data_IF_093099419837
#
_entry.id   IF_093099419837
#
_cell.length_a   1.000
_cell.length_b   1.000
_cell.length_c   1.000
_cell.angle_alpha   90.00
_cell.angle_beta   90.00
_cell.angle_gamma   90.00
#
_symmetry.space_group_name_H-M   'P 1'
#
loop_
_entity.id
_entity.type
_entity.pdbx_description
1 polymer ?
#
# COMPACT_ATOMS: atom_id res chain seq x y z
N UNK A 1 11.44 -18.40 25.68
CA UNK A 1 11.16 -17.24 24.51
C UNK A 1 11.33 -18.13 23.01
N UNK A 2 10.17 -18.60 22.23
CA UNK A 2 9.48 -18.90 21.28
C UNK A 2 10.22 -18.42 19.91
N UNK A 3 11.25 -19.47 19.12
CA UNK A 3 12.32 -18.80 17.83
C UNK A 3 10.70 -19.31 17.63
N UNK A 4 10.29 -18.04 16.25
CA UNK A 4 9.75 -18.69 15.55
C UNK A 4 10.13 -18.49 14.16
N UNK A 5 10.21 -19.25 13.37
CA UNK A 5 11.33 -20.10 12.66
C UNK A 5 10.48 -19.51 10.76
N UNK A 6 11.31 -18.79 9.91
CA UNK A 6 10.59 -19.00 8.83
C UNK A 6 9.97 -19.93 8.20
N UNK A 7 9.33 -20.49 7.40
CA UNK A 7 8.60 -21.43 7.10
C UNK A 7 10.11 -21.86 6.52
N UNK A 8 10.34 -23.33 6.42
CA UNK A 8 11.88 -23.55 5.42
C UNK A 8 11.70 -23.54 4.44
N UNK A 9 9.88 -24.11 4.05
CA UNK A 9 9.77 -24.05 2.21
C UNK A 9 9.73 -22.34 1.48
N UNK A 10 9.80 -21.14 2.60
CA UNK A 10 9.49 -19.93 1.71
C UNK A 10 11.20 -19.49 1.66
N UNK A 11 11.97 -19.83 2.56
CA UNK A 11 13.17 -19.40 2.76
C UNK A 11 14.24 -20.36 1.16
N UNK A 12 13.61 -21.96 1.31
CA UNK A 12 14.00 -22.47 -0.04
C UNK A 12 13.38 -21.96 -1.01
N UNK A 13 12.33 -21.24 -1.55
CA UNK A 13 11.85 -20.77 -2.81
C UNK A 13 12.95 -19.40 -3.17
N UNK A 14 12.73 -18.80 -2.16
CA UNK A 14 13.37 -17.46 -2.12
C UNK A 14 14.97 -17.49 -2.31
N UNK A 15 15.43 -18.49 -1.84
CA UNK A 15 17.88 -18.67 -2.08
C UNK A 15 17.65 -19.55 -3.42
N UNK A 16 16.63 -20.21 -3.86
CA UNK A 16 16.60 -20.61 -5.02
C UNK A 16 16.41 -19.65 -6.32
N UNK A 17 15.01 -18.67 -6.17
CA UNK A 17 15.03 -17.69 -7.18
C UNK A 17 16.25 -16.70 -7.07
N UNK A 18 17.20 -16.54 -5.92
CA UNK A 18 18.33 -15.84 -5.79
C UNK A 18 19.31 -16.27 -6.68
N UNK A 19 19.51 -17.73 -6.62
CA UNK A 19 20.60 -18.52 -6.97
C UNK A 19 20.57 -18.43 -8.61
N UNK A 20 19.16 -18.86 -9.13
CA UNK A 20 18.83 -18.49 -10.33
C UNK A 20 19.04 -16.94 -11.23
N UNK A 21 18.75 -16.25 -10.28
CA UNK A 21 18.93 -14.67 -11.27
C UNK A 21 20.54 -14.36 -10.95
N UNK A 22 21.19 -15.04 -10.23
CA UNK A 22 22.73 -14.86 -9.70
C UNK A 22 23.15 -15.48 -10.96
N UNK A 23 22.94 -16.98 -11.76
CA UNK A 23 23.29 -17.87 -12.46
C UNK A 23 23.33 -16.86 -13.83
N UNK A 24 21.95 -16.29 -14.15
CA UNK A 24 22.13 -15.80 -15.34
C UNK A 24 22.79 -14.46 -15.08
N UNK A 25 22.85 -13.68 -14.67
CA UNK A 25 23.80 -13.10 -14.52
C UNK A 25 24.93 -12.73 -15.31
N UNK A 26 25.80 -13.81 -14.75
CA UNK A 26 27.25 -14.65 -15.59
C UNK A 26 27.00 -14.88 -16.92
N UNK A 27 25.75 -15.40 -17.66
CA UNK A 27 26.09 -15.79 -18.75
C UNK A 27 25.72 -14.66 -19.92
N UNK A 28 26.81 -14.01 -20.84
CA UNK A 28 26.41 -13.30 -21.58
C UNK A 28 25.97 -14.27 -22.80
N UNK A 29 24.81 -13.96 -23.52
CA UNK A 29 23.80 -14.63 -24.49
C UNK A 29 24.78 -14.74 -26.06
N UNK A 30 25.34 -15.62 -26.32
CA UNK A 30 26.03 -15.65 -27.10
C UNK A 30 25.74 -16.69 -27.63
N UNK A 31 24.64 -17.74 -27.13
CA UNK A 31 24.07 -18.92 -27.34
C UNK A 31 22.88 -18.88 -27.32
N UNK A 32 21.49 -19.03 -28.22
CA UNK A 32 20.13 -19.29 -28.34
C UNK A 32 19.71 -20.44 -27.55
N UNK A 33 20.61 -20.24 -26.04
CA UNK A 33 19.42 -21.28 -25.43
C UNK A 33 18.52 -20.90 -25.05
N UNK A 34 17.08 -21.63 -25.46
CA UNK A 34 16.06 -21.47 -24.49
C UNK A 34 15.89 -21.32 -23.25
N UNK A 35 15.92 -20.47 -22.38
CA UNK A 35 15.99 -20.79 -20.55
C UNK A 35 14.91 -21.17 -20.57
N UNK A 36 14.57 -21.83 -19.43
CA UNK A 36 13.52 -22.94 -19.22
C UNK A 36 13.16 -21.75 -17.73
N UNK A 37 11.86 -20.62 -17.71
CA UNK A 37 11.60 -20.24 -16.54
C UNK A 37 10.23 -20.85 -16.04
N UNK A 38 9.74 -21.74 -16.49
CA UNK A 38 8.65 -22.01 -15.83
C UNK A 38 8.71 -22.31 -14.33
N UNK A 39 10.08 -23.07 -13.88
CA UNK A 39 10.25 -23.18 -12.81
C UNK A 39 10.08 -22.12 -11.45
N UNK A 40 10.44 -21.00 -12.28
CA UNK A 40 10.65 -19.88 -11.27
C UNK A 40 9.36 -18.98 -11.44
N UNK A 41 8.76 -18.76 -12.58
CA UNK A 41 7.35 -18.73 -12.45
C UNK A 41 6.53 -19.52 -11.60
N UNK A 42 6.28 -20.91 -11.03
CA UNK A 42 5.98 -21.97 -10.25
C UNK A 42 6.03 -21.01 -8.93
N UNK A 43 7.45 -21.07 -8.79
CA UNK A 43 7.68 -20.71 -7.33
C UNK A 43 7.27 -19.54 -7.11
N UNK A 44 7.15 -18.47 -8.01
CA UNK A 44 7.04 -17.21 -7.42
C UNK A 44 5.55 -17.48 -7.57
N UNK A 45 5.05 -18.21 -8.12
CA UNK A 45 2.68 -18.24 -7.62
C UNK A 45 3.15 -18.94 -6.41
N UNK A 46 3.58 -19.74 -5.98
CA UNK A 46 3.88 -20.44 -5.01
C UNK A 46 4.13 -19.45 -3.49
N UNK A 47 4.83 -18.74 -3.94
CA UNK A 47 5.23 -17.31 -2.90
C UNK A 47 4.21 -16.45 -3.11
N UNK A 48 4.10 -15.96 -4.03
CA UNK A 48 2.71 -15.48 -4.15
C UNK A 48 1.16 -15.74 -3.14
N UNK A 49 1.09 -17.43 -3.22
CA UNK A 49 -0.15 -17.99 -2.66
C UNK A 49 0.69 -17.77 -1.15
N UNK A 50 1.43 -18.46 -0.73
CA UNK A 50 2.01 -18.40 0.55
C UNK A 50 2.11 -17.35 1.21
N UNK A 51 2.23 -16.32 0.60
CA UNK A 51 2.39 -14.54 1.33
C UNK A 51 1.32 -14.28 1.67
N UNK A 52 -0.30 -14.33 0.69
CA UNK A 52 -1.45 -13.97 0.51
C UNK A 52 -2.39 -15.12 1.61
N UNK A 53 -1.93 -16.08 2.06
CA UNK A 53 -3.22 -16.45 2.68
C UNK A 53 -2.51 -17.09 4.08
N UNK A 54 -1.66 -16.59 4.72
CA UNK A 54 -1.36 -16.66 6.22
C UNK A 54 -1.07 -15.46 6.92
N UNK A 55 -2.29 -15.65 8.03
CA UNK A 55 -1.82 -14.53 9.15
C UNK A 55 -0.91 -14.62 9.85
N UNK A 56 0.21 -15.29 9.57
CA UNK A 56 1.24 -15.39 10.06
C UNK A 56 2.24 -14.05 10.45
N UNK A 57 2.47 -13.39 11.83
CA UNK A 57 3.04 -12.62 11.88
C UNK A 57 4.78 -12.60 11.56
N UNK A 58 4.85 -13.14 10.54
CA UNK A 58 6.10 -13.03 10.04
C UNK A 58 7.00 -11.88 10.23
N UNK A 59 8.38 -11.89 10.82
CA UNK A 59 9.67 -10.83 11.36
C UNK A 59 9.38 -10.03 10.21
N UNK A 60 9.43 -8.99 10.76
CA UNK A 60 9.46 -7.45 10.07
C UNK A 60 11.14 -7.81 9.10
N UNK A 61 12.17 -8.52 9.62
CA UNK A 61 13.52 -7.77 9.56
C UNK A 61 13.54 -9.36 8.24
N UNK A 62 12.62 -10.50 7.83
CA UNK A 62 13.02 -11.49 6.89
C UNK A 62 12.11 -10.91 6.24
N UNK A 63 11.38 -9.76 6.50
CA UNK A 63 10.04 -9.27 4.88
C UNK A 63 11.02 -8.24 4.53
N UNK A 64 11.58 -7.57 5.27
CA UNK A 64 12.21 -6.81 4.33
C UNK A 64 13.40 -6.83 3.85
N UNK A 65 14.19 -7.77 4.48
CA UNK A 65 15.82 -8.74 3.86
C UNK A 65 14.97 -9.32 2.78
N UNK A 66 14.48 -10.06 2.12
CA UNK A 66 13.74 -10.40 0.97
C UNK A 66 13.15 -9.70 0.09
N UNK A 67 12.63 -8.25 0.58
CA UNK A 67 12.22 -7.66 -0.55
C UNK A 67 12.72 -6.70 -0.91
N UNK A 68 14.10 -6.66 -0.20
CA UNK A 68 15.34 -5.96 -0.54
C UNK A 68 15.74 -6.60 -1.75
N UNK A 69 16.24 -7.94 -1.32
CA UNK A 69 16.98 -8.77 -2.18
C UNK A 69 16.57 -8.72 -3.37
N UNK A 70 15.08 -8.90 -3.68
CA UNK A 70 14.15 -8.80 -4.84
C UNK A 70 14.49 -7.49 -5.73
N UNK A 71 14.09 -6.77 -5.00
CA UNK A 71 14.37 -5.25 -5.51
C UNK A 71 15.54 -5.26 -5.84
N UNK A 72 16.60 -5.80 -5.13
CA UNK A 72 18.08 -5.30 -5.61
C UNK A 72 17.90 -6.26 -6.97
N UNK A 73 17.63 -7.55 -6.82
CA UNK A 73 17.92 -8.34 -8.41
C UNK A 73 17.22 -8.19 -9.24
N UNK A 74 16.08 -7.43 -9.18
CA UNK A 74 15.08 -6.09 -10.43
C UNK A 74 15.69 -5.19 -10.72
N UNK A 75 16.87 -4.60 -9.62
CA UNK A 75 17.04 -3.42 -10.25
C UNK A 75 18.35 -3.68 -11.04
N UNK A 76 19.69 -4.76 -10.65
CA UNK A 76 20.25 -4.90 -11.54
C UNK A 76 20.78 -5.28 -12.88
N UNK A 77 19.20 -5.55 -13.41
CA UNK A 77 18.86 -5.73 -14.92
C UNK A 77 18.47 -4.78 -15.20
N UNK A 78 18.70 -3.47 -16.00
CA UNK A 78 18.72 -2.03 -16.57
C UNK A 78 17.34 -2.58 -17.59
N UNK A 79 17.94 -3.57 -18.25
CA UNK A 79 17.35 -3.91 -19.70
C UNK A 79 17.30 -5.30 -20.16
N UNK A 80 16.33 -5.81 -20.62
CA UNK A 80 15.70 -7.41 -21.02
C UNK A 80 15.89 -7.09 -22.57
N UNK A 81 16.29 -8.15 -23.56
CA UNK A 81 15.85 -8.16 -24.71
C UNK A 81 15.60 -9.30 -25.18
N UNK A 82 13.99 -9.34 -25.68
CA UNK A 82 13.96 -10.97 -26.06
C UNK A 82 12.87 -10.96 -27.16
N UNK A 83 13.11 -11.16 -28.02
CA UNK A 83 12.49 -11.31 -29.61
C UNK A 83 12.05 -10.19 -29.87
N UNK A 84 13.17 -9.44 -30.38
CA UNK A 84 12.56 -7.46 -30.45
C UNK A 84 12.40 -6.98 -29.63
N UNK A 85 11.88 -7.31 -28.45
CA UNK A 85 11.42 -6.56 -27.43
C UNK A 85 11.93 -6.45 -26.10
N UNK A 86 12.02 -4.83 -25.90
CA UNK A 86 13.29 -4.32 -24.88
C UNK A 86 12.26 -4.08 -23.35
N UNK A 87 12.26 -4.82 -22.65
CA UNK A 87 11.85 -4.77 -21.42
C UNK A 87 12.46 -4.34 -20.23
N UNK A 88 12.42 -2.98 -19.57
CA UNK A 88 12.95 -2.58 -18.16
C UNK A 88 12.06 -3.02 -16.99
N UNK A 89 13.21 -3.87 -16.09
CA UNK A 89 12.44 -4.47 -15.23
C UNK A 89 11.73 -3.66 -14.06
N UNK A 90 12.65 -2.45 -13.98
CA UNK A 90 12.30 -1.35 -12.92
C UNK A 90 11.26 -0.72 -13.16
N UNK A 91 10.41 -0.36 -14.23
CA UNK A 91 9.23 -0.17 -14.63
C UNK A 91 8.19 -0.88 -13.83
N UNK A 92 8.28 -2.38 -14.06
CA UNK A 92 6.98 -2.89 -13.73
C UNK A 92 6.72 -2.96 -12.36
N UNK A 93 8.28 -2.67 -12.17
CA UNK A 93 8.08 -3.06 -10.03
C UNK A 93 7.36 -1.50 -9.81
N UNK A 94 8.03 0.01 -10.25
CA UNK A 94 7.40 0.88 -10.15
C UNK A 94 5.50 0.86 -10.15
N UNK A 95 5.38 0.43 -11.42
CA UNK A 95 3.75 0.05 -11.66
C UNK A 95 2.94 -0.60 -10.88
N UNK A 96 3.95 -1.59 -10.15
CA UNK A 96 3.10 -2.56 -8.91
C UNK A 96 3.28 -2.06 -7.66
N UNK A 97 4.30 -1.33 -7.31
CA UNK A 97 4.19 -0.72 -6.21
C UNK A 97 3.36 0.87 -5.86
N UNK A 98 2.61 1.31 -6.86
CA UNK A 98 1.76 2.53 -7.44
C UNK A 98 0.27 1.71 -6.69
N UNK A 99 0.04 0.68 -7.62
CA UNK A 99 -1.28 -0.09 -7.66
C UNK A 99 -1.50 -0.33 -6.03
N UNK A 100 -0.41 -1.23 -5.65
CA UNK A 100 -0.18 -1.49 -4.16
C UNK A 100 -0.79 -0.55 -3.14
N UNK A 101 0.15 0.63 -3.21
CA UNK A 101 0.11 1.75 -2.64
C UNK A 101 -1.29 1.95 -2.63
N UNK A 102 -2.02 2.50 -4.05
CA UNK A 102 -3.11 3.26 -4.05
C UNK A 102 -4.46 2.35 -3.79
N UNK A 103 -4.38 1.00 -3.67
CA UNK A 103 -5.03 -0.48 -3.07
C UNK A 103 -5.06 0.27 -1.14
N UNK A 104 -3.55 0.06 -1.22
CA UNK A 104 -3.46 0.56 0.33
C UNK A 104 -3.97 1.80 0.67
N UNK A 105 -4.00 3.26 0.60
CA UNK A 105 -4.16 4.25 0.68
C UNK A 105 -6.08 3.90 0.74
N UNK A 106 -6.50 3.62 -0.37
CA UNK A 106 -8.19 2.79 -0.01
C UNK A 106 -8.60 2.58 1.03
N UNK A 107 -7.93 1.21 1.01
CA UNK A 107 -7.94 0.09 2.22
C UNK A 107 -8.03 1.28 3.66
N UNK A 108 -7.33 2.11 3.74
CA UNK A 108 -7.03 2.42 5.20
C UNK A 108 -8.47 3.26 5.56
N UNK A 109 -9.17 3.83 4.61
CA UNK A 109 -10.41 4.32 4.76
C UNK A 109 -11.48 3.67 5.68
N UNK A 110 -11.25 2.54 5.61
CA UNK A 110 -11.94 1.46 5.93
C UNK A 110 -13.56 1.86 6.34
N UNK A 111 -13.67 2.18 4.86
CA UNK A 111 -15.13 2.54 4.49
C UNK A 111 -15.60 1.41 4.19
N UNK A 112 -17.15 1.63 5.11
CA UNK A 112 -18.71 0.26 5.26
C UNK A 112 -19.45 0.77 4.49
N UNK A 113 -20.31 0.37 3.33
CA UNK A 113 -21.13 1.22 2.06
C UNK A 113 -22.68 0.67 3.26
N UNK A 114 -22.39 -0.19 4.32
CA UNK A 114 -23.57 -0.60 4.95
C UNK A 114 -23.96 0.03 5.76
N UNK A 115 -23.01 0.54 6.37
CA UNK A 115 -22.84 1.35 8.30
C UNK A 115 -22.47 2.58 8.11
N UNK A 116 -22.56 3.18 6.71
CA UNK A 116 -21.87 4.55 6.16
C UNK A 116 -21.04 5.03 7.25
N UNK A 117 -19.81 3.53 7.56
CA UNK A 117 -18.88 3.96 8.41
C UNK A 117 -17.39 4.26 7.93
N UNK A 118 -17.08 5.20 8.40
CA UNK A 118 -15.45 5.71 7.69
C UNK A 118 -14.26 6.36 8.67
N UNK A 119 -12.83 5.61 8.09
CA UNK A 119 -11.72 5.86 9.87
C UNK A 119 -11.92 7.52 9.30
N UNK A 120 -11.11 8.00 10.58
CA UNK A 120 -11.07 9.42 10.76
C UNK A 120 -10.18 9.25 10.10
N UNK A 121 -10.48 11.36 9.50
CA UNK A 121 -9.30 11.65 8.80
C UNK A 121 -7.76 12.09 9.10
N UNK A 122 -7.93 12.13 10.59
CA UNK A 122 -6.31 12.36 11.33
C UNK A 122 -5.91 10.66 11.34
N UNK A 123 -6.59 9.60 11.56
CA UNK A 123 -6.24 8.19 11.41
C UNK A 123 -5.60 7.75 9.97
N UNK A 124 -6.67 8.34 9.16
CA UNK A 124 -6.18 7.83 7.92
C UNK A 124 -4.42 8.35 7.85
N UNK A 125 -4.39 9.54 8.14
CA UNK A 125 -3.62 10.37 7.96
C UNK A 125 -2.37 9.89 8.56
N UNK A 126 -2.73 9.39 9.81
CA UNK A 126 -1.33 8.96 10.43
C UNK A 126 -1.04 7.31 9.61
N UNK A 127 -2.05 6.60 9.16
CA UNK A 127 -1.65 5.59 8.42
C UNK A 127 -0.91 5.92 7.29
N UNK A 128 -1.29 6.52 6.54
CA UNK A 128 -0.55 7.10 4.97
C UNK A 128 0.92 7.50 5.85
N UNK A 129 0.84 8.47 6.71
CA UNK A 129 2.73 8.58 7.41
C UNK A 129 3.09 7.83 7.60
N UNK A 130 2.60 6.67 8.18
CA UNK A 130 3.91 5.63 8.88
C UNK A 130 4.10 4.40 7.35
N UNK A 131 2.93 4.79 6.45
CA UNK A 131 3.06 3.81 5.52
C UNK A 131 4.43 4.38 4.84
N UNK A 132 4.43 5.60 4.04
CA UNK A 132 5.13 6.66 3.25
C UNK A 132 6.55 6.04 4.21
N UNK A 133 6.62 6.70 5.63
CA UNK A 133 8.12 6.14 6.33
C UNK A 133 8.55 5.09 6.16
N UNK A 134 7.88 4.06 5.71
CA UNK A 134 8.58 2.75 5.91
C UNK A 134 9.01 2.58 4.03
N UNK A 135 8.07 2.73 3.04
CA UNK A 135 8.61 3.05 1.59
C UNK A 135 10.28 4.22 1.44
N UNK A 136 10.03 4.87 2.55
CA UNK A 136 11.00 5.62 2.17
C UNK A 136 12.40 5.09 2.96
N UNK A 137 11.75 4.57 3.66
CA UNK A 137 12.98 3.72 4.25
C UNK A 137 13.73 2.31 3.29
N UNK A 138 12.49 2.11 2.79
CA UNK A 138 13.09 1.18 1.72
C UNK A 138 13.82 1.56 0.22
N UNK A 139 13.33 2.67 0.03
CA UNK A 139 14.45 3.37 -1.03
C UNK A 139 15.65 3.60 -0.62
N UNK A 140 16.16 3.15 0.56
CA UNK A 140 17.61 2.87 1.23
C UNK A 140 18.56 2.14 0.46
N UNK A 141 17.27 0.87 0.30
CA UNK A 141 18.11 -0.50 0.09
C UNK A 141 17.81 -0.62 -1.54
N UNK A 142 16.77 0.16 -2.72
CA UNK A 142 16.15 -0.11 -3.76
C UNK A 142 16.64 1.53 -4.51
N UNK A 143 17.39 1.19 -5.76
CA UNK A 143 17.60 2.17 -6.68
C UNK A 143 16.15 2.80 -7.14
N UNK A 144 14.83 2.43 -6.53
CA UNK A 144 14.14 3.42 -6.63
C UNK A 144 13.36 4.45 -6.54
N UNK A 145 13.12 5.83 -7.20
CA UNK A 145 12.50 7.10 -6.83
C UNK A 145 11.03 6.38 -5.98
N UNK A 146 11.40 6.38 -4.79
CA UNK A 146 9.91 6.52 -4.11
C UNK A 146 9.07 7.36 -4.06
N UNK A 147 9.71 8.83 -4.04
CA UNK A 147 9.12 10.36 -3.77
C UNK A 147 8.15 10.07 -5.63
N UNK A 148 8.31 9.94 -6.71
CA UNK A 148 8.23 9.73 -7.56
C UNK A 148 6.63 8.86 -7.47
N UNK A 149 6.51 7.63 -6.84
CA UNK A 149 5.78 6.61 -6.71
C UNK A 149 4.61 7.29 -6.05
N UNK A 150 5.46 8.03 -4.48
CA UNK A 150 4.41 8.35 -3.33
C UNK A 150 3.65 10.22 -4.15
N UNK A 151 4.11 10.42 -4.84
CA UNK A 151 3.90 11.95 -5.46
C UNK A 151 2.55 11.65 -6.69
N UNK A 152 2.72 10.15 -7.60
CA UNK A 152 1.80 9.92 -8.36
C UNK A 152 0.84 9.12 -7.41
N UNK A 153 0.70 8.61 -6.47
CA UNK A 153 -0.65 7.90 -5.49
C UNK A 153 -1.07 9.02 -4.96
N UNK A 154 -0.13 9.60 -4.41
CA UNK A 154 -0.96 10.95 -3.47
C UNK A 154 -1.89 12.28 -4.24
N UNK A 155 -1.27 12.60 -5.38
CA UNK A 155 -2.00 13.44 -6.11
C UNK A 155 -3.35 12.82 -6.50
N UNK A 156 -3.15 11.57 -7.22
CA UNK A 156 -4.49 11.05 -8.06
C UNK A 156 -5.38 10.89 -7.05
N UNK A 157 -4.51 10.32 -5.11
CA UNK A 157 -6.23 10.47 -4.58
C UNK A 157 -6.75 11.33 -3.97
N UNK A 158 -6.25 12.83 -4.52
CA UNK A 158 -6.97 13.82 -4.50
C UNK A 158 -7.67 14.49 -5.49
N UNK A 159 -7.91 13.55 -6.48
CA UNK A 159 -8.75 14.05 -7.61
C UNK A 159 -10.25 13.38 -6.91
N UNK A 160 -11.56 13.76 -7.83
CA UNK A 160 -12.55 12.84 -7.70
C UNK A 160 -12.58 11.77 -8.36
N UNK A 161 -12.39 11.59 -9.29
CA UNK A 161 -12.14 10.15 -9.70
C UNK A 161 -10.68 9.39 -10.04
N UNK A 162 -10.15 8.23 -9.94
CA UNK A 162 -8.72 7.85 -10.15
C UNK A 162 -8.91 7.66 -11.85
N UNK A 163 -7.54 7.02 -12.13
CA UNK A 163 -6.84 7.22 -13.49
C UNK A 163 -7.79 5.91 -14.19
N UNK A 164 -8.66 4.95 -13.83
CA UNK A 164 -9.29 3.98 -14.03
C UNK A 164 -10.87 3.64 -13.58
N UNK A 165 -10.86 5.38 -13.04
CA UNK A 165 -12.40 5.86 -12.87
C UNK A 165 -12.96 5.44 -11.91
N UNK A 166 -12.14 4.97 -11.37
CA UNK A 166 -12.68 4.82 -9.32
C UNK A 166 -12.98 5.73 -8.55
N UNK A 167 -13.50 5.77 -7.56
CA UNK A 167 -13.67 6.78 -6.34
C UNK A 167 -12.70 6.57 -5.76
N UNK A 168 -12.18 8.08 -5.48
CA UNK A 168 -11.12 8.15 -4.26
C UNK A 168 -11.03 8.99 -3.34
N UNK A 169 -10.28 9.00 -2.29
CA UNK A 169 -9.99 9.38 -1.28
C UNK A 169 -10.66 10.73 -1.09
N UNK A 170 -10.35 11.91 -1.62
CA UNK A 170 -11.58 12.93 -1.44
C UNK A 170 -12.62 12.89 -2.35
N UNK A 171 -13.38 11.93 -3.13
CA UNK A 171 -14.70 11.68 -3.81
C UNK A 171 -15.47 10.82 -2.44
N UNK A 172 -14.66 10.16 -1.87
CA UNK A 172 -15.35 9.36 -0.68
C UNK A 172 -15.52 9.80 0.72
N UNK A 173 -14.70 10.70 0.82
CA UNK A 173 -14.50 11.93 1.90
C UNK A 173 -15.99 12.95 1.70
N UNK A 174 -15.78 13.35 0.51
CA UNK A 174 -16.90 14.90 -0.17
C UNK A 174 -18.24 13.84 0.18
N UNK A 175 -18.44 12.68 -0.45
CA UNK A 175 -20.16 11.71 -0.62
C UNK A 175 -20.03 11.83 1.07
N UNK A 176 -19.03 11.12 1.65
CA UNK A 176 -19.56 11.12 3.34
C UNK A 176 -20.16 12.49 4.10
N UNK A 177 -19.02 13.21 4.01
CA UNK A 177 -19.99 14.60 4.75
C UNK A 177 -20.93 15.25 4.29
N UNK A 178 -20.94 15.38 2.56
CA UNK A 178 -22.30 15.65 2.71
C UNK A 178 -23.42 14.62 3.13
N UNK A 179 -23.73 13.51 2.74
CA UNK A 179 -24.93 12.49 2.59
C UNK A 179 -24.98 11.77 4.02
N UNK A 180 -23.90 12.09 4.66
CA UNK A 180 -23.58 11.35 6.09
C UNK A 180 -24.20 12.26 6.98
N UNK A 181 -22.78 13.50 7.24
CA UNK A 181 -23.01 14.82 8.05
C UNK A 181 -24.13 15.62 7.99
N UNK A 182 -23.91 16.15 6.57
CA UNK A 182 -24.59 17.52 6.68
C UNK A 182 -25.98 17.06 6.71
N UNK A 183 -25.95 16.03 6.07
CA UNK A 183 -28.05 15.29 6.35
C UNK A 183 -28.20 15.45 7.45
N UNK A 184 -27.60 15.05 8.19
CA UNK A 184 -27.92 15.10 10.18
C UNK A 184 -27.80 16.28 10.51
N UNK A 185 -27.06 17.27 10.19
CA UNK A 185 -26.94 18.99 10.52
C UNK A 185 -28.73 19.25 9.99
N UNK A 186 -29.24 19.24 8.94
CA UNK A 186 -30.76 19.70 8.63
C UNK A 186 -31.60 18.64 9.60
N UNK A 187 -31.30 17.70 9.99
CA UNK A 187 -32.13 16.68 10.60
C UNK A 187 -31.99 17.54 12.17
N UNK A 188 -31.24 18.37 12.30
CA UNK A 188 -31.02 18.93 14.06
C UNK A 188 -30.32 17.86 14.73
N UNK A 189 -30.00 16.43 14.20
CA UNK A 189 -29.35 15.69 14.91
C UNK A 189 -27.97 16.49 15.31
N UNK A 190 -27.13 17.07 14.79
CA UNK A 190 -25.76 18.08 14.66
C UNK A 190 -26.26 19.44 14.75
N UNK A 191 -25.01 19.73 15.31
CA UNK A 191 -25.13 21.41 15.39
C UNK A 191 -23.26 21.79 15.71
N UNK A 192 -23.44 23.15 14.87
CA UNK A 192 -22.18 23.99 14.39
C UNK A 192 -21.72 24.35 16.29
N UNK A 193 -20.87 24.71 16.72
CA UNK A 193 -20.25 24.96 18.25
C UNK A 193 -19.50 26.12 18.11
N UNK A 194 -19.50 27.13 18.03
CA UNK A 194 -19.04 28.30 17.86
C UNK A 194 -17.58 28.45 18.77
N UNK A 195 -17.56 27.62 20.13
CA UNK A 195 -16.56 27.80 21.24
C UNK A 195 -15.60 26.82 20.66
N UNK A 196 -16.00 25.73 19.71
CA UNK A 196 -15.16 23.98 19.81
C UNK A 196 -14.65 24.72 18.08
N UNK A 197 -15.32 25.31 17.37
CA UNK A 197 -15.01 25.96 16.10
C UNK A 197 -15.37 24.11 15.20
N UNK A 198 -16.22 23.23 15.61
CA UNK A 198 -16.29 22.63 14.93
C UNK A 198 -17.96 21.85 14.89
N UNK A 199 -18.41 20.93 14.68
CA UNK A 199 -19.98 19.92 14.54
C UNK A 199 -19.91 19.18 15.78
N UNK A 200 -20.93 19.08 16.44
CA UNK A 200 -21.42 18.60 17.46
C UNK A 200 -22.48 17.62 17.41
N UNK A 201 -22.37 16.60 18.20
CA UNK A 201 -23.26 15.60 17.92
C UNK A 201 -24.45 16.17 19.06
N UNK A 202 -25.38 16.30 18.74
CA UNK A 202 -26.97 16.57 20.26
C UNK A 202 -27.56 15.33 20.59
N UNK A 203 -27.75 14.63 19.40
CA UNK A 203 -28.46 12.59 19.78
C UNK A 203 -27.86 12.03 19.46
N UNK A 204 -27.44 10.52 19.66
CA UNK A 204 -27.35 9.23 20.23
C UNK A 204 -27.02 9.11 18.25
N UNK A 205 -26.39 8.83 18.02
CA UNK A 205 -25.42 8.60 16.26
C UNK A 205 -24.66 7.45 16.67
N UNK A 206 -24.64 7.01 15.24
CA UNK A 206 -23.22 5.96 15.08
C UNK A 206 -22.23 6.44 15.11
N UNK A 207 -21.64 7.82 14.88
CA UNK A 207 -20.80 8.20 14.92
C UNK A 207 -20.69 9.55 15.86
N UNK A 208 -19.79 10.10 16.19
CA UNK A 208 -19.40 11.36 16.76
C UNK A 208 -19.44 12.43 15.77
N UNK A 209 -20.17 13.69 15.29
CA UNK A 209 -19.35 14.43 14.44
C UNK A 209 -18.23 15.31 14.56
N UNK A 210 -18.03 15.80 16.39
CA UNK A 210 -17.06 16.42 16.53
C UNK A 210 -15.41 15.42 16.25
N UNK A 211 -15.41 14.70 16.08
CA UNK A 211 -14.22 13.59 15.74
C UNK A 211 -13.79 13.71 14.43
N UNK A 212 -15.21 13.98 13.37
CA UNK A 212 -14.97 14.52 11.82
C UNK A 212 -14.11 15.84 11.67
N UNK A 213 -14.86 16.63 12.58
CA UNK A 213 -14.26 18.00 12.00
C UNK A 213 -14.20 19.06 12.87
N UNK A 214 -13.35 18.45 14.25
CA UNK A 214 -12.40 19.14 14.73
C UNK A 214 -10.90 19.83 14.29
N UNK A 215 -11.06 20.87 14.62
CA UNK A 215 -9.80 21.63 13.93
C UNK A 215 -8.64 21.66 14.79
N UNK A 216 -8.28 21.63 16.26
CA UNK A 216 -7.55 21.30 17.05
C UNK A 216 -6.54 19.87 17.35
N UNK A 217 -7.69 18.81 17.07
CA UNK A 217 -7.47 17.24 16.92
C UNK A 217 -7.14 17.14 18.59
N UNK A 218 -7.60 17.71 19.44
CA UNK A 218 -7.60 17.36 21.04
C UNK A 218 -8.51 15.60 21.24
N UNK A 219 -9.76 15.58 20.32
CA UNK A 219 -10.26 14.73 20.60
C UNK A 219 -9.91 13.48 19.64
N UNK A 220 -8.23 13.67 19.13
CA UNK A 220 -7.54 12.80 18.39
C UNK A 220 -6.73 12.44 19.11
N UNK A 221 -6.56 12.55 20.14
CA UNK A 221 -5.52 11.44 21.31
C UNK A 221 -5.03 10.13 20.65
N UNK A 222 -4.07 10.64 19.61
CA UNK A 222 -2.97 9.23 19.02
C UNK A 222 -1.97 9.41 20.04
N UNK A 223 -2.22 8.71 21.13
CA UNK A 223 -1.45 7.55 22.14
C UNK A 223 -0.78 6.79 21.27
N UNK A 224 0.20 7.24 20.47
CA UNK A 224 1.22 6.31 19.96
C UNK A 224 2.42 5.18 21.12
#
# INVERSE_FOLDING_TARGET
MRIMVCPEEESILMSSMVETLARLHGQTMTERSEYDFDALRLDWFRLQTLTSVNKAPLRSDIVLGNLVSICQSISSFPILSAWDHTFVPREYLVAHLEDLFMKRVFAMMRYNMETHDIARPSEVLARIQSYMSALRTLELYVTIDMTRVLTAVLLQETQMLDSKGEATLASTYTAWYTNTLLKRVAVGGVCYSVSRKCFVSKAIMPFKAEEYTDITGEYTNIRV
#
